data_IF_529393599337
#
_entry.id   IF_529393599337
#
_cell.length_a   1.000
_cell.length_b   1.000
_cell.length_c   1.000
_cell.angle_alpha   90.00
_cell.angle_beta   90.00
_cell.angle_gamma   90.00
#
_symmetry.space_group_name_H-M   'P 1'
#
loop_
_entity.id
_entity.type
_entity.pdbx_description
1 polymer ?
#
# COMPACT_ATOMS: atom_id res chain seq x y z
N UNK A 1 -18.20 -2.43 0.58
CA UNK A 1 -19.19 -1.95 -0.55
C UNK A 1 -19.36 -3.34 -1.11
N UNK A 2 -20.45 -3.62 -1.72
CA UNK A 2 -20.74 -4.43 -2.55
C UNK A 2 -20.19 -4.13 -4.18
N UNK A 3 -19.72 -5.05 -4.94
CA UNK A 3 -19.26 -4.69 -6.26
C UNK A 3 -20.62 -4.69 -7.30
N UNK A 4 -20.25 -3.91 -8.45
CA UNK A 4 -21.61 -3.35 -9.04
C UNK A 4 -21.25 -3.60 -10.48
N UNK A 5 -21.13 -4.90 -10.71
CA UNK A 5 -20.80 -5.70 -12.14
C UNK A 5 -21.55 -5.65 -13.29
N UNK A 6 -23.18 -4.66 -13.36
CA UNK A 6 -23.03 -4.59 -14.15
C UNK A 6 -23.52 -3.20 -14.80
N UNK A 7 -21.77 -2.65 -14.15
CA UNK A 7 -21.62 -0.78 -14.21
C UNK A 7 -20.33 -0.95 -15.14
N UNK A 8 -20.31 -0.37 -16.26
CA UNK A 8 -19.08 -0.49 -17.23
C UNK A 8 -17.95 -0.18 -16.47
N UNK A 9 -17.58 0.81 -15.20
CA UNK A 9 -16.74 1.37 -14.14
C UNK A 9 -16.10 -0.40 -13.85
N UNK A 10 -14.84 -0.46 -13.98
CA UNK A 10 -13.76 -1.37 -13.72
C UNK A 10 -12.33 -0.80 -12.92
N UNK A 11 -11.92 -1.18 -12.05
CA UNK A 11 -10.47 -1.69 -11.61
C UNK A 11 -10.07 -2.73 -12.30
N UNK A 12 -9.27 -2.85 -13.22
CA UNK A 12 -7.98 -3.76 -13.55
C UNK A 12 -7.27 -4.03 -12.78
N UNK A 13 -6.63 -5.16 -12.70
CA UNK A 13 -5.76 -5.74 -12.13
C UNK A 13 -4.71 -6.53 -12.72
N UNK A 14 -3.59 -5.96 -13.05
CA UNK A 14 -2.26 -7.09 -13.78
C UNK A 14 -1.75 -7.43 -13.11
N UNK A 15 -2.06 -8.68 -12.47
CA UNK A 15 -0.84 -9.47 -11.57
C UNK A 15 -0.19 -9.73 -11.96
N UNK A 16 0.16 -9.97 -13.49
CA UNK A 16 1.66 -10.24 -13.94
C UNK A 16 2.63 -9.32 -13.93
N UNK A 17 2.13 -8.03 -13.95
CA UNK A 17 2.99 -6.88 -13.80
C UNK A 17 3.57 -6.29 -12.04
N UNK A 18 2.55 -6.92 -11.40
CA UNK A 18 2.88 -7.36 -9.61
C UNK A 18 3.91 -8.25 -9.85
N UNK A 19 3.82 -9.42 -9.84
CA UNK A 19 5.11 -10.56 -10.15
C UNK A 19 6.25 -10.02 -10.90
N UNK A 20 6.35 -9.27 -11.90
CA UNK A 20 7.23 -8.83 -12.97
C UNK A 20 8.30 -7.91 -11.94
N UNK A 21 7.12 -6.54 -11.35
CA UNK A 21 7.95 -5.48 -10.30
C UNK A 21 8.47 -6.39 -9.63
N UNK A 22 8.35 -7.65 -8.65
CA UNK A 22 8.98 -8.41 -7.20
C UNK A 22 10.19 -8.73 -7.97
N UNK A 23 10.47 -9.24 -8.92
CA UNK A 23 11.23 -9.64 -9.93
C UNK A 23 12.61 -8.93 -9.85
N UNK A 24 11.61 -7.74 -10.62
CA UNK A 24 12.35 -6.54 -10.82
C UNK A 24 13.59 -5.94 -9.21
N UNK A 25 12.77 -5.59 -8.20
CA UNK A 25 13.48 -5.25 -7.47
C UNK A 25 13.97 -6.34 -6.43
N UNK A 26 13.87 -7.60 -6.85
CA UNK A 26 14.06 -8.79 -6.13
C UNK A 26 15.71 -9.43 -6.65
N UNK A 27 15.71 -8.91 -7.97
CA UNK A 27 17.17 -8.54 -9.04
C UNK A 27 18.19 -8.21 -8.50
N UNK A 28 17.71 -7.07 -8.03
CA UNK A 28 18.63 -5.68 -7.18
C UNK A 28 18.96 -5.83 -6.02
N UNK A 29 18.81 -7.29 -4.95
CA UNK A 29 18.90 -7.15 -4.01
C UNK A 29 20.09 -8.24 -3.65
N UNK A 30 20.57 -8.52 -2.23
CA UNK A 30 21.32 -9.94 -2.37
C UNK A 30 20.27 -10.89 -2.31
N UNK A 31 20.81 -11.85 -3.18
CA UNK A 31 20.18 -13.13 -3.01
C UNK A 31 19.41 -13.88 -1.75
N UNK A 32 20.61 -13.97 -0.59
CA UNK A 32 19.66 -14.58 0.62
C UNK A 32 18.53 -13.53 1.15
N UNK A 33 18.31 -12.58 0.56
CA UNK A 33 17.44 -11.42 1.20
C UNK A 33 15.83 -11.63 1.33
N UNK A 34 15.11 -11.56 2.30
CA UNK A 34 13.97 -12.56 1.82
C UNK A 34 12.82 -11.13 1.66
N UNK A 35 11.75 -11.57 0.74
CA UNK A 35 11.24 -10.63 0.77
C UNK A 35 10.05 -10.63 0.58
N UNK A 36 9.46 -9.53 1.58
CA UNK A 36 8.11 -9.71 1.88
C UNK A 36 7.00 -8.70 1.28
N UNK A 37 5.61 -9.29 0.47
CA UNK A 37 4.97 -8.44 -0.03
C UNK A 37 3.97 -7.74 1.09
N UNK A 38 3.73 -6.11 1.01
CA UNK A 38 3.11 -5.08 1.32
C UNK A 38 1.34 -5.44 1.22
N UNK A 39 0.56 -6.43 1.49
CA UNK A 39 -0.64 -6.14 0.98
C UNK A 39 -1.62 -5.65 2.10
N UNK A 40 -1.48 -5.17 3.00
CA UNK A 40 -2.07 -4.33 3.56
C UNK A 40 -3.31 -3.10 3.29
N UNK A 41 -4.41 -2.56 3.63
CA UNK A 41 -5.73 -1.94 2.92
C UNK A 41 -5.80 -2.48 1.33
N UNK A 42 -6.39 -3.86 1.67
CA UNK A 42 -6.85 -4.95 0.11
C UNK A 42 -5.75 -4.95 -1.00
N UNK A 43 -4.25 -5.05 -0.47
CA UNK A 43 -3.18 -4.38 -1.57
C UNK A 43 -3.10 -3.49 -2.20
N UNK A 44 -3.48 -2.48 -1.48
CA UNK A 44 -3.69 -1.00 -1.76
C UNK A 44 -4.41 -0.93 -2.87
N UNK A 45 -5.98 -1.38 -2.76
CA UNK A 45 -6.97 -1.44 -3.18
C UNK A 45 -6.83 -2.43 -4.77
N UNK A 46 -5.74 -3.39 -4.78
CA UNK A 46 -5.74 -4.45 -5.75
C UNK A 46 -6.49 -5.34 -5.34
N UNK A 47 -6.87 -5.92 -4.12
CA UNK A 47 -7.44 -7.06 -3.47
C UNK A 47 -6.08 -7.86 -3.66
N UNK A 48 -6.23 -7.99 -2.03
CA UNK A 48 -5.13 -8.73 -0.97
C UNK A 48 -5.20 -10.41 -1.02
N UNK A 49 -6.23 -10.96 -1.22
CA UNK A 49 -6.41 -12.31 -1.26
C UNK A 49 -5.81 -12.63 -2.62
N UNK A 50 -6.34 -12.12 -3.84
CA UNK A 50 -5.92 -12.24 -5.61
C UNK A 50 -4.72 -11.97 -5.56
N UNK A 51 -4.11 -11.09 -5.19
CA UNK A 51 -2.61 -10.81 -4.97
C UNK A 51 -1.62 -11.63 -4.34
N UNK A 52 -1.84 -11.92 -3.35
CA UNK A 52 -1.35 -12.60 -2.26
C UNK A 52 -1.15 -14.66 -2.97
N UNK A 53 -2.26 -14.78 -3.39
CA UNK A 53 -2.34 -16.05 -4.16
C UNK A 53 -1.73 -15.79 -5.33
N UNK A 54 -1.44 -15.11 -6.22
CA UNK A 54 -0.17 -15.44 -7.44
C UNK A 54 1.01 -15.04 -7.10
N UNK A 55 1.40 -14.30 -5.94
CA UNK A 55 2.93 -14.02 -5.73
C UNK A 55 3.23 -14.62 -4.55
N UNK A 56 2.59 -15.59 -4.00
CA UNK A 56 2.92 -16.66 -3.17
C UNK A 56 4.43 -17.20 -3.23
N UNK A 57 4.68 -17.88 -4.21
CA UNK A 57 5.90 -18.59 -4.77
C UNK A 57 7.01 -17.50 -5.09
N UNK A 58 6.71 -16.21 -5.02
CA UNK A 58 7.70 -15.18 -5.64
C UNK A 58 8.40 -14.40 -4.41
N UNK A 59 7.49 -14.29 -3.55
CA UNK A 59 7.67 -14.14 -1.81
C UNK A 59 8.07 -14.91 -0.53
N UNK A 60 9.00 -14.36 0.69
CA UNK A 60 9.11 -14.97 1.26
C UNK A 60 8.14 -14.88 2.58
N UNK A 61 7.11 -13.74 2.53
CA UNK A 61 6.12 -13.71 3.37
C UNK A 61 5.40 -12.37 3.27
N UNK A 62 4.57 -11.92 3.61
CA UNK A 62 3.01 -11.29 3.79
C UNK A 62 3.29 -9.77 4.99
N UNK A 63 2.92 -8.87 4.71
CA UNK A 63 2.96 -7.58 5.59
C UNK A 63 1.14 -7.19 5.48
N UNK A 64 0.58 -6.93 6.50
CA UNK A 64 -0.72 -6.45 6.52
C UNK A 64 -0.72 -5.32 7.95
N UNK A 65 -1.65 -4.61 7.68
CA UNK A 65 -1.97 -3.78 8.62
C UNK A 65 -2.47 -4.33 10.20
N UNK A 66 -3.52 -5.34 10.20
CA UNK A 66 -3.62 -5.76 11.49
C UNK A 66 -4.42 -7.11 11.06
N UNK A 67 -5.12 -7.83 12.62
CA UNK A 67 -5.62 -9.28 12.49
C UNK A 67 -6.60 -9.67 11.59
N UNK A 68 -7.22 -8.88 11.38
CA UNK A 68 -9.09 -9.33 10.50
C UNK A 68 -8.19 -9.40 8.84
N UNK A 69 -6.88 -8.02 8.14
CA UNK A 69 -6.43 -8.56 6.74
C UNK A 69 -5.64 -10.06 7.06
N UNK A 70 -4.98 -10.21 8.10
CA UNK A 70 -3.98 -11.52 8.40
C UNK A 70 -4.99 -12.62 7.97
N UNK A 71 -6.23 -12.74 8.99
CA UNK A 71 -7.31 -13.65 8.94
C UNK A 71 -7.88 -14.13 7.74
N UNK A 72 -8.04 -13.03 6.70
CA UNK A 72 -8.56 -12.98 5.51
C UNK A 72 -7.39 -13.91 4.72
N UNK A 73 -6.50 -13.37 4.74
CA UNK A 73 -5.35 -14.01 3.72
C UNK A 73 -5.11 -15.77 4.54
N UNK A 74 -5.01 -16.16 5.53
CA UNK A 74 -5.47 -17.52 6.14
C UNK A 74 -6.76 -18.24 5.39
N UNK A 75 -7.60 -17.50 5.58
CA UNK A 75 -8.90 -18.09 5.73
C UNK A 75 -9.08 -18.21 3.82
N UNK A 76 -7.96 -17.47 3.01
CA UNK A 76 -7.66 -17.82 1.42
C UNK A 76 -6.39 -18.75 1.16
N UNK A 77 -6.04 -19.53 2.16
CA UNK A 77 -5.24 -21.08 2.10
C UNK A 77 -3.38 -20.45 1.93
N UNK A 78 -3.01 -19.04 2.14
CA UNK A 78 -1.94 -18.22 2.62
C UNK A 78 -1.32 -19.17 3.59
N UNK A 79 -0.44 -19.69 3.08
CA UNK A 79 0.48 -20.15 4.78
C UNK A 79 1.75 -19.84 4.84
N UNK A 80 2.02 -19.39 4.04
CA UNK A 80 3.12 -17.99 4.34
C UNK A 80 3.69 -17.19 5.26
N UNK A 81 4.74 -16.49 5.58
CA UNK A 81 4.88 -15.71 7.11
C UNK A 81 3.80 -14.25 6.92
N UNK A 82 2.71 -14.11 8.03
CA UNK A 82 2.67 -12.91 7.93
C UNK A 82 2.89 -12.15 8.99
N UNK A 83 3.41 -11.11 8.39
CA UNK A 83 3.76 -9.83 9.75
C UNK A 83 2.33 -8.85 10.13
N UNK A 84 2.12 -8.63 11.13
CA UNK A 84 0.97 -7.88 11.20
C UNK A 84 1.83 -6.35 12.09
N UNK A 85 1.98 -5.53 10.96
CA UNK A 85 2.78 -3.92 10.71
C UNK A 85 2.37 -2.58 11.64
N UNK A 86 0.97 -3.01 12.22
CA UNK A 86 0.04 -2.22 13.47
C UNK A 86 0.24 -2.52 14.74
N UNK A 87 -0.07 -2.14 15.50
CA UNK A 87 -0.32 -2.95 17.22
C UNK A 87 -1.44 -3.28 17.12
N UNK A 88 -1.45 -4.69 17.71
CA UNK A 88 -2.33 -5.16 17.99
C UNK A 88 -3.03 -4.90 19.07
N UNK A 89 -4.58 -5.11 19.81
CA UNK A 89 -4.88 -5.89 21.08
C UNK A 89 -4.15 -6.95 21.82
N UNK A 90 -4.17 -6.57 22.58
CA UNK A 90 -3.66 -7.92 23.90
C UNK A 90 -4.33 -8.97 23.20
N UNK A 91 -5.83 -9.29 23.50
CA UNK A 91 -6.64 -9.89 23.60
C UNK A 91 -6.26 -10.77 21.77
N UNK A 92 -5.86 -10.02 21.03
CA UNK A 92 -5.98 -10.71 19.30
C UNK A 92 -4.44 -11.87 19.66
N UNK A 93 -3.91 -12.14 20.58
CA UNK A 93 -3.21 -12.92 21.16
C UNK A 93 -3.10 -14.18 20.76
N UNK A 94 -4.74 -14.70 21.38
CA UNK A 94 -5.16 -16.10 20.75
C UNK A 94 -4.91 -16.46 19.47
N UNK A 95 -5.82 -15.70 18.73
CA UNK A 95 -5.86 -15.45 17.28
C UNK A 95 -4.34 -15.51 16.21
N UNK A 96 -3.30 -14.36 17.42
CA UNK A 96 -1.96 -15.19 16.71
C UNK A 96 -1.23 -16.34 16.67
N UNK A 97 -1.79 -16.95 17.77
CA UNK A 97 -0.85 -17.95 18.35
C UNK A 97 -1.67 -19.12 17.06
N UNK A 98 -3.16 -19.16 16.77
CA UNK A 98 -4.09 -20.04 16.10
C UNK A 98 -4.08 -20.06 14.83
N UNK A 99 -3.55 -18.62 14.49
CA UNK A 99 -3.24 -18.48 12.78
C UNK A 99 -1.72 -18.43 12.86
N UNK A 100 -0.66 -18.64 13.37
CA UNK A 100 0.28 -18.18 13.05
C UNK A 100 0.94 -17.13 12.48
N UNK A 101 0.87 -16.07 13.42
CA UNK A 101 0.51 -14.51 12.69
C UNK A 101 2.06 -14.19 13.74
N UNK A 102 2.52 -12.99 13.15
CA UNK A 102 3.62 -12.47 13.89
C UNK A 102 2.92 -10.73 14.04
N UNK A 103 3.41 -10.98 15.29
CA UNK A 103 3.17 -9.32 15.73
C UNK A 103 4.10 -8.21 16.19
N UNK A 104 3.44 -7.02 16.19
CA UNK A 104 4.71 -5.94 16.04
C UNK A 104 4.05 -5.50 17.81
N UNK A 105 5.51 -5.58 18.23
CA UNK A 105 5.60 -4.88 19.50
C UNK A 105 6.02 -3.68 19.87
N UNK A 106 5.75 -2.90 19.98
CA UNK A 106 6.29 -1.27 20.09
C UNK A 106 6.05 -0.31 21.26
N UNK A 107 6.25 -0.89 22.30
CA UNK A 107 6.35 -0.14 23.38
C UNK A 107 6.05 -1.28 24.65
N UNK A 108 6.71 -1.18 25.92
CA UNK A 108 6.81 -1.83 26.66
C UNK A 108 5.98 -1.88 27.88
N UNK A 109 4.83 -0.79 27.84
CA UNK A 109 3.32 -0.69 28.70
C UNK A 109 2.34 -1.75 27.64
N UNK A 110 2.61 -2.01 26.53
CA UNK A 110 1.77 -3.14 25.79
C UNK A 110 2.14 -4.30 26.55
N UNK A 111 3.38 -4.77 26.69
CA UNK A 111 4.11 -5.76 26.97
C UNK A 111 3.82 -6.36 28.47
N UNK A 112 3.70 -5.29 29.33
CA UNK A 112 3.28 -5.63 31.24
C UNK A 112 1.59 -5.64 30.61
N UNK A 113 1.13 -4.69 29.96
CA UNK A 113 -0.73 -5.40 29.85
C UNK A 113 -0.64 -6.73 29.20
N UNK A 114 -0.18 -7.19 28.23
CA UNK A 114 -0.11 -8.73 28.12
C UNK A 114 0.64 -9.41 28.91
N UNK A 115 1.21 -9.25 29.95
CA UNK A 115 1.96 -10.16 30.52
C UNK A 115 1.22 -10.46 32.21
N UNK A 116 -0.26 -9.17 32.71
CA UNK A 116 -1.01 -8.93 33.12
C UNK A 116 -2.07 -9.77 33.33
N UNK A 117 -2.85 -10.04 31.71
CA UNK A 117 -3.56 -10.76 31.21
C UNK A 117 -3.29 -12.67 30.89
N UNK A 118 -2.08 -12.66 30.13
CA UNK A 118 -1.92 -14.22 29.93
C UNK A 118 -0.28 -14.14 30.59
N UNK A 119 -0.15 -15.60 31.12
CA UNK A 119 0.88 -15.57 31.23
C UNK A 119 1.78 -16.68 30.41
N UNK A 120 1.16 -17.33 29.41
CA UNK A 120 1.87 -18.46 28.39
C UNK A 120 1.94 -17.68 27.42
N UNK A 121 2.93 -17.28 26.51
CA UNK A 121 3.10 -16.63 24.85
C UNK A 121 3.82 -17.89 24.29
N UNK A 122 3.74 -18.96 24.72
CA UNK A 122 4.46 -20.30 24.32
C UNK A 122 3.69 -19.92 22.15
N UNK A 123 4.38 -20.44 21.52
CA UNK A 123 4.09 -19.96 20.14
C UNK A 123 3.53 -18.78 19.34
N UNK A 124 3.79 -17.53 20.44
CA UNK A 124 3.64 -16.43 20.00
C UNK A 124 4.60 -15.95 19.12
N UNK A 125 4.62 -15.06 18.05
CA UNK A 125 5.93 -14.46 16.96
C UNK A 125 5.75 -13.38 17.37
N UNK A 126 6.87 -12.45 17.67
CA UNK A 126 6.79 -11.02 17.69
C UNK A 126 7.92 -10.72 16.92
N UNK A 127 7.59 -9.81 16.44
CA UNK A 127 8.91 -8.44 15.75
C UNK A 127 8.94 -7.13 16.77
N UNK A 128 9.63 -6.65 17.33
CA UNK A 128 10.32 -5.53 17.89
C UNK A 128 10.22 -4.58 16.81
N UNK A 129 9.87 -3.01 17.08
CA UNK A 129 9.61 -2.47 16.19
C UNK A 129 10.04 -0.91 16.69
N UNK A 130 11.22 -0.73 16.09
CA UNK A 130 12.41 0.72 16.70
C UNK A 130 11.43 2.39 15.85
N UNK A 131 11.32 3.24 16.80
CA UNK A 131 11.20 4.24 15.88
C UNK A 131 12.46 4.99 15.98
N UNK A 132 13.09 4.67 15.07
CA UNK A 132 14.49 5.57 14.82
C UNK A 132 13.87 7.20 14.12
N UNK A 133 13.22 7.81 13.93
CA UNK A 133 12.49 9.45 13.93
C UNK A 133 11.05 9.03 12.80
N UNK A 134 10.62 7.88 12.71
CA UNK A 134 9.42 8.26 11.87
C UNK A 134 8.25 8.80 12.87
N UNK A 135 8.11 8.51 14.47
CA UNK A 135 7.62 9.35 14.93
C UNK A 135 5.87 8.96 15.22
N UNK A 136 5.78 7.57 15.01
CA UNK A 136 4.47 7.01 15.21
C UNK A 136 4.53 5.87 15.92
N UNK A 137 5.14 4.75 15.22
CA UNK A 137 5.07 3.77 16.76
C UNK A 137 6.31 3.44 17.07
N UNK A 138 6.58 2.44 18.10
CA UNK A 138 8.16 2.10 18.49
C UNK A 138 8.90 2.55 19.46
N UNK A 139 10.13 1.67 20.35
CA UNK A 139 11.06 1.29 20.89
C UNK A 139 11.65 2.83 20.55
N UNK A 140 11.37 3.85 21.33
CA UNK A 140 12.67 5.07 21.09
C UNK A 140 14.40 4.57 21.53
N UNK A 141 13.68 3.85 23.11
CA UNK A 141 14.88 3.77 24.07
C UNK A 141 15.53 2.29 23.83
N UNK A 142 16.78 1.87 24.08
CA UNK A 142 17.15 0.48 23.58
C UNK A 142 17.12 -0.41 24.67
N UNK A 143 16.98 0.43 25.96
CA UNK A 143 16.93 -0.50 27.29
C UNK A 143 15.38 -1.09 27.26
N UNK A 144 14.41 0.45 27.27
CA UNK A 144 12.74 -0.42 27.30
C UNK A 144 12.78 -1.59 26.03
N UNK A 145 13.80 -1.67 25.32
CA UNK A 145 13.32 -2.67 24.24
C UNK A 145 13.39 -4.39 24.04
N UNK A 146 15.08 -4.19 24.95
CA UNK A 146 15.68 -4.92 25.41
C UNK A 146 14.66 -5.90 26.74
N UNK A 147 14.58 -5.03 27.73
CA UNK A 147 13.73 -4.92 28.69
C UNK A 147 12.41 -5.79 28.09
N UNK A 148 11.67 -5.25 27.07
CA UNK A 148 10.80 -6.06 26.36
C UNK A 148 10.91 -7.50 25.65
N UNK A 149 12.02 -7.47 24.93
CA UNK A 149 12.58 -8.53 24.65
C UNK A 149 12.61 -9.93 25.32
N UNK A 150 13.33 -9.14 26.69
CA UNK A 150 13.53 -10.38 27.55
C UNK A 150 11.82 -10.46 28.48
N UNK A 151 11.32 -9.97 28.66
CA UNK A 151 10.41 -10.23 29.60
C UNK A 151 9.21 -11.18 28.11
N UNK A 152 9.08 -10.87 27.35
CA UNK A 152 8.45 -11.95 26.21
C UNK A 152 9.15 -13.08 26.31
N UNK A 153 10.22 -13.51 25.83
CA UNK A 153 11.11 -14.36 25.88
C UNK A 153 11.14 -15.22 27.10
N UNK A 154 10.73 -14.52 28.32
CA UNK A 154 10.62 -15.51 29.67
C UNK A 154 9.50 -16.00 29.60
N UNK A 155 8.47 -15.71 29.02
CA UNK A 155 7.31 -16.16 29.10
C UNK A 155 7.09 -17.08 27.74
N UNK A 156 8.47 -17.25 27.02
CA UNK A 156 7.45 -18.48 26.23
C UNK A 156 7.74 -18.04 24.56
N UNK A 157 7.47 -16.46 24.22
CA UNK A 157 7.28 -15.88 22.72
C UNK A 157 8.70 -16.03 22.29
N UNK A 158 8.92 -16.50 20.88
CA UNK A 158 9.84 -16.44 20.46
C UNK A 158 9.71 -15.01 19.31
N UNK A 159 10.84 -13.71 20.08
CA UNK A 159 10.82 -12.55 19.34
C UNK A 159 11.84 -12.91 17.97
N UNK A 160 11.92 -12.84 16.89
CA UNK A 160 12.15 -13.56 15.84
C UNK A 160 12.39 -12.59 14.93
N UNK A 161 11.80 -10.91 15.29
CA UNK A 161 12.68 -10.09 14.24
C UNK A 161 12.51 -8.58 15.26
N UNK A 162 13.19 -7.33 14.82
CA UNK A 162 13.26 -6.28 15.29
C UNK A 162 13.51 -5.41 13.49
N UNK A 163 12.68 -4.47 13.59
CA UNK A 163 12.34 -3.10 12.38
C UNK A 163 12.55 -1.61 13.09
N UNK A 164 12.58 -1.24 11.66
CA UNK A 164 12.46 0.99 12.04
C UNK A 164 11.75 0.76 10.31
N UNK A 165 11.39 1.86 10.10
CA UNK A 165 10.31 2.52 8.73
C UNK A 165 11.32 4.07 8.49
N UNK A 166 11.26 4.30 8.06
CA UNK A 166 12.11 5.30 7.18
C UNK A 166 10.91 6.38 6.93
N UNK A 167 11.06 7.48 6.99
CA UNK A 167 10.41 8.94 6.62
C UNK A 167 10.19 9.49 5.25
N UNK A 168 11.90 9.65 5.00
CA UNK A 168 12.21 10.67 3.95
C UNK A 168 13.18 9.90 2.81
N UNK A 169 13.24 8.59 2.77
CA UNK A 169 14.15 7.87 1.69
C UNK A 169 13.42 7.82 0.52
N UNK A 170 12.43 8.68 0.03
CA UNK A 170 11.71 8.85 -1.10
C UNK A 170 12.13 10.33 -1.45
N UNK A 171 12.98 11.34 -0.68
CA UNK A 171 12.99 12.72 -0.87
C UNK A 171 14.45 13.31 -1.23
N UNK A 172 14.70 14.25 -1.60
CA UNK A 172 16.08 14.28 -2.54
C UNK A 172 17.26 14.57 -1.35
N UNK A 173 17.01 14.91 -0.10
CA UNK A 173 17.21 15.55 0.98
C UNK A 173 17.53 14.14 2.14
N UNK A 174 18.62 13.67 1.59
CA UNK A 174 19.16 12.49 2.72
C UNK A 174 19.71 12.56 3.73
N UNK A 175 19.34 13.54 3.88
CA UNK A 175 20.12 14.52 6.06
C UNK A 175 19.27 13.47 7.11
N UNK A 176 18.21 13.69 6.92
CA UNK A 176 17.20 13.10 7.80
C UNK A 176 16.88 11.12 8.18
N UNK A 177 17.35 11.12 6.75
CA UNK A 177 17.45 9.74 6.36
C UNK A 177 18.68 8.64 6.96
N UNK A 178 19.59 9.57 6.78
CA UNK A 178 21.13 8.85 7.32
C UNK A 178 20.73 9.07 8.96
N UNK A 179 20.16 10.39 9.51
CA UNK A 179 19.93 10.98 11.02
C UNK A 179 19.17 9.20 11.46
N UNK A 180 18.06 8.52 11.19
CA UNK A 180 17.75 7.84 11.25
C UNK A 180 18.33 6.52 11.19
N UNK A 181 18.97 6.12 10.43
CA UNK A 181 19.10 4.62 9.91
C UNK A 181 20.83 4.54 11.14
N UNK A 182 21.10 5.90 11.76
CA UNK A 182 22.36 5.87 12.48
C UNK A 182 21.48 5.59 13.65
N UNK A 183 20.73 6.34 14.02
CA UNK A 183 19.69 5.98 15.01
C UNK A 183 19.50 4.47 15.26
N UNK A 184 19.03 3.83 13.85
CA UNK A 184 18.36 2.48 14.49
C UNK A 184 19.73 1.54 14.60
N UNK A 185 20.97 1.83 14.06
CA UNK A 185 21.72 0.82 14.03
C UNK A 185 22.44 1.36 15.37
N UNK A 186 22.93 2.42 15.86
CA UNK A 186 22.57 2.54 17.24
C UNK A 186 22.33 2.25 18.03
N UNK A 187 20.69 1.49 17.66
CA UNK A 187 20.16 0.82 18.97
C UNK A 187 20.15 -0.69 18.64
N UNK A 188 20.28 -1.09 17.25
CA UNK A 188 21.01 -2.78 17.25
C UNK A 188 22.37 -2.82 18.27
N UNK A 189 23.00 -1.94 18.01
CA UNK A 189 24.49 -2.27 18.97
C UNK A 189 24.62 -2.39 20.34
N UNK A 190 23.16 -1.90 20.87
CA UNK A 190 22.68 -2.13 22.37
C UNK A 190 22.30 -3.57 22.68
N UNK A 191 22.09 -4.27 21.96
CA UNK A 191 21.93 -6.17 21.97
C UNK A 191 22.53 -6.38 21.80
N UNK A 192 22.98 -7.68 23.43
CA UNK A 192 23.74 -8.67 22.98
C UNK A 192 23.63 -9.85 22.52
N UNK A 193 21.80 -10.09 22.18
CA UNK A 193 21.75 -11.67 21.24
C UNK A 193 20.33 -10.47 20.64
N UNK A 194 20.84 -10.37 19.13
CA UNK A 194 19.57 -9.89 18.39
C UNK A 194 19.03 -10.71 17.89
N UNK A 195 17.28 -10.60 17.49
CA UNK A 195 16.99 -11.56 17.04
C UNK A 195 17.12 -11.58 15.74
N UNK A 196 16.64 -12.88 14.76
CA UNK A 196 17.49 -12.98 13.15
C UNK A 196 16.92 -12.17 12.39
N UNK A 197 15.54 -11.32 12.45
CA UNK A 197 15.43 -10.84 11.70
C UNK A 197 15.68 -9.76 11.81
N UNK A 198 16.54 -8.64 10.90
CA UNK A 198 16.48 -7.51 10.75
C UNK A 198 16.08 -6.80 9.83
N UNK A 199 15.09 -5.90 9.91
CA UNK A 199 14.53 -5.38 8.50
C UNK A 199 14.39 -4.11 8.46
N UNK A 200 14.51 -3.26 7.47
CA UNK A 200 14.47 -1.39 7.47
C UNK A 200 13.56 -1.08 6.66
N UNK A 201 13.82 -1.87 5.57
CA UNK A 201 14.00 -1.53 3.83
C UNK A 201 12.00 -1.50 3.93
N UNK A 202 11.54 -0.44 3.10
CA UNK A 202 10.42 -0.31 2.22
C UNK A 202 10.80 0.06 1.06
N UNK A 203 10.02 0.24 0.56
CA UNK A 203 9.75 0.29 -1.35
C UNK A 203 11.05 1.22 -1.63
N UNK A 204 11.18 3.08 -1.13
CA UNK A 204 11.93 3.60 -1.55
C UNK A 204 13.42 3.12 -0.97
N UNK A 205 13.73 3.11 0.13
CA UNK A 205 14.78 1.97 0.11
C UNK A 205 15.60 1.00 -0.28
N UNK A 206 14.29 0.36 -0.80
CA UNK A 206 14.79 -0.69 -1.34
C UNK A 206 15.17 -0.41 -3.30
N UNK A 207 14.48 0.66 -3.21
CA UNK A 207 15.18 1.08 -4.80
C UNK A 207 16.45 1.89 -4.95
N UNK A 208 16.60 2.64 -3.54
CA UNK A 208 17.57 3.66 -3.62
C UNK A 208 18.60 3.68 -2.86
N UNK A 209 18.87 2.73 -1.71
CA UNK A 209 19.13 2.72 -0.31
C UNK A 209 19.46 1.59 0.36
N UNK A 210 20.61 0.46 -0.66
CA UNK A 210 20.74 -0.50 -0.45
C UNK A 210 22.00 -0.83 0.95
N UNK A 211 21.69 0.02 1.39
CA UNK A 211 23.02 0.12 2.77
C UNK A 211 22.12 -0.31 4.21
N UNK A 212 20.35 -0.61 3.76
CA UNK A 212 19.64 -0.47 4.46
C UNK A 212 19.09 -1.48 4.83
N UNK A 213 19.58 -2.75 3.34
CA UNK A 213 19.30 -3.96 3.38
C UNK A 213 19.91 -4.84 3.96
N UNK A 214 19.08 -5.51 5.37
CA UNK A 214 19.65 -6.42 6.51
C UNK A 214 19.28 -7.21 5.96
N UNK A 215 18.25 -8.28 6.78
CA UNK A 215 17.73 -9.68 6.38
C UNK A 215 16.68 -9.79 5.60
N UNK A 216 15.71 -8.47 5.52
CA UNK A 216 14.51 -8.34 4.45
C UNK A 216 14.24 -7.32 4.09
N UNK A 217 13.37 -6.83 3.21
CA UNK A 217 12.17 -6.01 2.32
C UNK A 217 11.18 -6.19 2.71
N UNK A 218 10.96 -4.73 2.86
CA UNK A 218 9.02 -5.18 2.41
C UNK A 218 8.90 -3.93 1.18
N UNK A 219 8.70 -5.01 0.49
CA UNK A 219 8.02 -4.07 -1.16
C UNK A 219 6.48 -3.77 -0.87
N UNK A 220 6.38 -2.46 -1.10
CA UNK A 220 4.65 -2.10 -0.85
C UNK A 220 4.46 -1.10 -2.22
N UNK A 221 5.01 -0.19 -2.49
CA UNK A 221 4.33 0.97 -3.67
C UNK A 221 4.79 0.52 -5.02
N UNK A 222 6.04 0.38 -4.67
CA UNK A 222 7.12 -0.33 -6.02
C UNK A 222 6.55 -1.45 -6.45
N UNK A 223 6.06 -3.02 -5.78
CA UNK A 223 5.56 -3.91 -6.37
C UNK A 223 4.37 -3.51 -7.02
N UNK A 224 3.75 -2.39 -6.62
CA UNK A 224 2.37 -1.93 -7.85
C UNK A 224 2.55 -1.20 -8.41
N UNK A 225 3.84 -0.92 -8.78
CA UNK A 225 4.61 -0.28 -10.29
C UNK A 225 4.22 1.46 -9.64
N UNK A 226 4.29 1.59 -8.58
CA UNK A 226 3.88 3.07 -8.07
C UNK A 226 5.75 3.61 -7.90
N UNK A 227 6.14 4.39 -8.65
CA UNK A 227 7.26 5.74 -7.89
C UNK A 227 6.89 6.16 -6.89
N UNK A 228 7.76 5.64 -5.76
CA UNK A 228 7.48 6.01 -3.67
C UNK A 228 7.85 7.32 -4.11
N UNK A 229 8.77 8.35 -4.38
CA UNK A 229 9.02 8.96 -4.67
C UNK A 229 7.95 10.48 -5.43
N UNK A 230 6.72 9.81 -5.90
CA UNK A 230 6.54 10.35 -6.96
C UNK A 230 7.24 10.96 -8.34
N UNK A 231 7.32 11.74 -8.49
CA UNK A 231 8.19 12.70 -9.32
C UNK A 231 9.84 13.67 -8.99
N UNK A 232 10.35 12.99 -7.33
CA UNK A 232 11.23 13.53 -7.27
C UNK A 232 12.74 12.95 -7.33
N UNK A 233 12.60 11.45 -7.38
CA UNK A 233 13.38 10.57 -8.15
C UNK A 233 13.26 9.93 -9.31
N UNK A 234 13.74 10.08 -10.13
CA UNK A 234 13.96 8.74 -10.89
C UNK A 234 13.64 7.18 -10.30
N UNK A 235 13.11 6.31 -11.00
CA UNK A 235 13.73 4.94 -10.78
C UNK A 235 14.90 4.23 -11.67
N UNK A 236 15.43 3.18 -10.43
CA UNK A 236 16.78 2.78 -11.21
C UNK A 236 16.88 1.59 -12.31
N UNK A 237 15.34 1.32 -12.20
CA UNK A 237 15.05 0.47 -13.27
C UNK A 237 13.25 0.65 -13.57
N UNK A 238 12.90 0.24 -14.58
CA UNK A 238 11.69 -0.10 -15.07
C UNK A 238 10.55 -0.83 -14.28
N UNK A 239 9.49 -0.18 -13.53
CA UNK A 239 8.13 -1.11 -12.83
C UNK A 239 6.73 -0.25 -14.09
N UNK A 240 6.26 -1.27 -13.60
CA UNK A 240 5.09 -1.77 -14.73
C UNK A 240 3.75 -1.49 -13.67
N UNK A 241 3.04 0.11 -13.67
CA UNK A 241 1.97 0.20 -13.04
C UNK A 241 0.93 -0.98 -13.23
N UNK A 242 0.26 -1.72 -12.31
CA UNK A 242 -0.70 -2.68 -11.86
C UNK A 242 -2.02 -2.56 -12.09
N UNK A 243 -2.30 -1.61 -11.86
CA UNK A 243 -3.85 -0.86 -11.56
C UNK A 243 -4.29 -0.04 -12.79
N UNK A 244 -5.20 -0.18 -13.61
CA UNK A 244 -5.98 0.85 -14.41
C UNK A 244 -7.16 0.38 -14.53
N UNK A 245 -8.17 2.04 -14.23
CA UNK A 245 -9.46 2.40 -13.84
C UNK A 245 -10.35 2.54 -15.38
N UNK A 246 -11.06 1.72 -16.07
CA UNK A 246 -11.57 2.20 -16.68
C UNK A 246 -13.38 2.16 -16.84
N UNK A 247 -13.87 2.90 -18.04
CA UNK A 247 -15.18 3.15 -17.65
C UNK A 247 -15.67 2.91 -19.34
N UNK A 248 -16.97 3.94 -18.87
CA UNK A 248 -17.92 3.89 -20.36
C UNK A 248 -18.56 4.86 -20.56
N UNK A 249 -18.80 5.59 -21.74
CA UNK A 249 -19.67 6.60 -21.91
C UNK A 249 -21.06 6.09 -22.33
N UNK A 250 -21.68 6.73 -20.86
CA UNK A 250 -23.40 6.19 -20.26
C UNK A 250 -24.40 7.17 -21.39
N UNK A 251 -24.10 7.89 -21.53
CA UNK A 251 -24.82 9.14 -22.48
C UNK A 251 -24.45 9.95 -22.96
N UNK A 252 -24.75 10.70 -23.77
CA UNK A 252 -23.90 11.72 -24.82
C UNK A 252 -24.80 12.55 -25.24
N UNK A 253 -24.84 14.28 -25.56
CA UNK A 253 -25.86 14.97 -25.57
C UNK A 253 -25.06 16.71 -26.27
N UNK A 254 -25.47 17.66 -26.65
CA UNK A 254 -24.80 18.46 -27.39
C UNK A 254 -25.36 19.40 -26.06
N UNK A 255 -24.79 20.26 -25.63
CA UNK A 255 -24.99 21.62 -25.15
C UNK A 255 -25.05 22.96 -25.72
N UNK A 256 -26.32 23.56 -26.02
CA UNK A 256 -26.03 24.60 -26.26
C UNK A 256 -24.95 26.18 -25.58
N UNK A 257 -24.43 27.18 -26.49
CA UNK A 257 -23.72 28.17 -25.65
C UNK A 257 -24.67 28.62 -24.42
N UNK A 258 -24.19 28.70 -23.56
CA UNK A 258 -24.61 29.37 -22.22
C UNK A 258 -25.26 27.97 -21.31
N UNK A 259 -25.48 26.86 -21.65
CA UNK A 259 -25.87 25.67 -20.98
C UNK A 259 -25.01 25.44 -19.61
N UNK A 260 -25.45 25.01 -18.70
CA UNK A 260 -24.49 25.01 -17.64
C UNK A 260 -24.63 23.50 -17.20
N UNK A 261 -23.51 22.89 -16.68
CA UNK A 261 -23.21 21.74 -16.68
C UNK A 261 -23.04 21.51 -14.97
N UNK A 262 -23.75 20.22 -14.04
CA UNK A 262 -23.88 19.77 -13.01
C UNK A 262 -24.01 20.61 -11.62
N UNK A 263 -24.12 20.32 -10.15
CA UNK A 263 -23.88 20.96 -8.73
C UNK A 263 -23.58 22.88 -9.41
N UNK A 264 -24.48 23.12 -8.90
CA UNK A 264 -24.09 24.78 -8.78
C UNK A 264 -23.32 25.59 -9.93
N UNK A 265 -23.96 25.09 -11.24
CA UNK A 265 -23.87 25.12 -12.48
C UNK A 265 -22.54 26.18 -12.49
N UNK A 266 -21.37 25.48 -12.49
CA UNK A 266 -20.29 26.06 -12.05
C UNK A 266 -19.08 25.76 -13.69
N UNK A 267 -19.69 25.33 -14.21
CA UNK A 267 -19.24 25.04 -15.47
C UNK A 267 -20.77 25.60 -16.36
N UNK A 268 -19.92 26.65 -17.92
CA UNK A 268 -20.86 26.95 -18.70
C UNK A 268 -20.44 26.90 -19.84
N UNK A 269 -21.28 26.31 -20.87
CA UNK A 269 -20.51 26.21 -22.38
C UNK A 269 -20.45 27.48 -22.67
N UNK A 270 -19.18 27.85 -23.38
CA UNK A 270 -19.29 28.94 -24.33
C UNK A 270 -19.48 28.43 -25.45
N UNK A 271 -20.19 27.53 -26.17
CA UNK A 271 -20.06 28.09 -27.75
C UNK A 271 -20.96 26.43 -27.67
N UNK A 272 -21.44 25.78 -28.32
CA UNK A 272 -21.91 24.44 -28.50
C UNK A 272 -21.11 23.23 -28.33
N UNK A 273 -21.55 22.63 -28.13
CA UNK A 273 -20.57 21.20 -27.53
C UNK A 273 -21.05 20.33 -26.96
N UNK A 274 -20.47 18.96 -27.08
CA UNK A 274 -20.69 17.53 -26.70
C UNK A 274 -20.54 17.19 -25.66
N UNK A 275 -21.27 16.92 -24.53
CA UNK A 275 -20.43 16.60 -23.41
C UNK A 275 -21.03 14.89 -23.42
N UNK A 276 -20.36 13.88 -22.60
CA UNK A 276 -20.75 12.79 -21.97
C UNK A 276 -20.97 12.47 -20.58
N UNK A 277 -21.63 11.26 -20.19
CA UNK A 277 -21.79 11.01 -18.91
C UNK A 277 -20.81 9.50 -18.35
N UNK A 278 -21.00 9.49 -17.40
CA UNK A 278 -19.69 8.71 -16.87
C UNK A 278 -20.03 7.61 -15.75
N UNK A 279 -20.60 6.85 -15.34
CA UNK A 279 -20.94 6.29 -13.86
C UNK A 279 -19.75 5.83 -13.06
N UNK A 280 -18.86 7.35 -12.50
CA UNK A 280 -18.16 6.93 -11.52
C UNK A 280 -18.40 8.40 -11.14
N UNK A 281 -18.00 8.31 -9.57
CA UNK A 281 -18.21 9.24 -8.69
C UNK A 281 -17.32 9.38 -7.68
N UNK A 282 -17.81 10.80 -6.30
CA UNK A 282 -16.83 10.42 -5.52
C UNK A 282 -17.05 8.85 -4.30
N UNK A 283 -18.45 8.82 -4.76
CA UNK A 283 -18.95 7.38 -3.87
C UNK A 283 -17.79 6.19 -4.18
N UNK A 284 -17.41 6.79 -5.38
CA UNK A 284 -16.64 5.16 -5.69
C UNK A 284 -14.81 5.74 -5.89
N UNK A 285 -14.46 6.79 -4.76
CA UNK A 285 -13.44 7.51 -4.68
C UNK A 285 -12.73 8.41 -5.65
N UNK A 286 -13.31 8.26 -6.68
CA UNK A 286 -13.37 9.61 -7.59
C UNK A 286 -13.53 11.04 -6.94
N UNK A 287 -12.99 11.55 -6.30
CA UNK A 287 -13.60 12.84 -5.11
C UNK A 287 -13.33 14.19 -6.45
N UNK A 288 -14.22 14.94 -5.39
CA UNK A 288 -13.76 15.99 -5.87
C UNK A 288 -12.87 16.92 -6.65
N UNK A 289 -11.68 16.82 -5.86
CA UNK A 289 -10.19 17.38 -6.16
C UNK A 289 -9.75 16.82 -7.46
N UNK A 290 -10.50 15.88 -8.12
CA UNK A 290 -10.05 15.32 -9.57
C UNK A 290 -11.08 15.61 -10.48
N UNK A 291 -12.03 16.96 -10.44
CA UNK A 291 -12.87 17.67 -11.50
C UNK A 291 -12.12 18.55 -12.08
N UNK A 292 -10.59 18.99 -12.16
CA UNK A 292 -9.64 19.40 -13.03
C UNK A 292 -8.64 18.69 -13.96
N UNK A 293 -8.98 17.37 -13.99
CA UNK A 293 -8.72 16.46 -14.29
C UNK A 293 -9.06 16.03 -15.81
N UNK A 294 -8.72 15.22 -16.67
CA UNK A 294 -8.91 15.27 -18.29
C UNK A 294 -8.76 13.48 -18.39
N UNK A 295 -9.75 12.52 -18.66
CA UNK A 295 -9.68 11.38 -18.78
C UNK A 295 -9.47 11.00 -20.66
N UNK A 296 -8.98 9.74 -21.09
CA UNK A 296 -9.02 9.71 -22.57
C UNK A 296 -9.95 8.76 -23.05
N UNK A 297 -10.26 9.18 -23.82
CA UNK A 297 -11.31 8.46 -24.79
C UNK A 297 -10.44 8.37 -26.47
N UNK A 298 -10.52 7.32 -26.55
CA UNK A 298 -9.79 6.87 -28.17
C UNK A 298 -8.67 8.03 -28.51
N UNK A 299 -7.79 7.78 -27.53
CA UNK A 299 -6.80 8.65 -27.09
C UNK A 299 -6.42 10.31 -26.90
N UNK A 300 -7.59 10.69 -27.34
CA UNK A 300 -8.27 11.95 -26.85
C UNK A 300 -8.24 12.30 -25.45
N UNK A 301 -7.28 13.38 -25.08
CA UNK A 301 -7.30 13.85 -23.90
C UNK A 301 -9.43 14.74 -23.30
N UNK A 302 -10.06 14.32 -22.33
CA UNK A 302 -11.22 14.67 -22.63
C UNK A 302 -11.59 15.51 -21.13
N UNK A 303 -11.70 16.91 -20.86
CA UNK A 303 -11.89 17.13 -19.86
C UNK A 303 -12.73 17.00 -18.86
N UNK A 304 -12.51 16.78 -17.67
CA UNK A 304 -14.03 16.89 -16.61
C UNK A 304 -14.84 18.19 -16.57
N UNK A 305 -15.88 18.38 -16.98
CA UNK A 305 -16.57 19.20 -16.58
C UNK A 305 -17.57 19.57 -15.56
N UNK A 306 -17.95 20.22 -14.87
CA UNK A 306 -18.49 20.29 -13.73
C UNK A 306 -18.49 19.97 -12.27
N UNK A 307 -18.81 19.86 -11.65
CA UNK A 307 -18.58 19.36 -10.60
C UNK A 307 -18.45 17.71 -10.37
N UNK A 308 -17.61 17.01 -10.20
CA UNK A 308 -18.16 15.59 -10.00
C UNK A 308 -19.16 15.35 -8.76
N UNK A 309 -20.28 14.35 -9.00
CA UNK A 309 -21.19 14.14 -8.45
C UNK A 309 -20.94 12.59 -7.63
N UNK A 310 -22.22 12.14 -6.70
CA UNK A 310 -22.47 10.61 -5.97
C UNK A 310 -21.78 9.53 -6.80
N UNK A 311 -21.96 9.37 -8.07
CA UNK A 311 -21.92 8.56 -8.84
C UNK A 311 -21.43 8.42 -10.40
N UNK A 312 -21.67 9.78 -10.76
CA UNK A 312 -21.12 10.36 -12.22
C UNK A 312 -20.40 11.01 -12.08
N UNK A 313 -19.74 11.69 -13.44
CA UNK A 313 -18.98 12.82 -14.05
C UNK A 313 -19.31 13.08 -15.66
N UNK A 314 -19.17 14.35 -15.45
CA UNK A 314 -19.27 14.58 -16.83
C UNK A 314 -18.62 15.17 -17.90
N UNK A 315 -17.84 14.53 -18.74
CA UNK A 315 -16.73 15.16 -19.85
C UNK A 315 -17.23 16.18 -20.98
N UNK A 316 -16.19 16.94 -21.69
CA UNK A 316 -16.24 17.35 -23.11
C UNK A 316 -15.57 16.55 -23.69
N UNK A 317 -15.87 16.53 -24.93
CA UNK A 317 -15.93 15.35 -26.25
C UNK A 317 -15.43 16.42 -27.30
N UNK A 318 -14.17 16.15 -28.05
CA UNK A 318 -14.36 16.82 -29.77
C UNK A 318 -15.46 16.58 -30.03
N UNK A 319 -16.29 15.28 -30.81
CA UNK A 319 -17.22 14.70 -31.41
C UNK A 319 -18.06 13.57 -30.91
N UNK A 320 -19.29 13.44 -31.01
CA UNK A 320 -20.24 12.47 -30.79
C UNK A 320 -19.43 11.10 -30.37
N UNK A 321 -19.14 10.74 -29.70
CA UNK A 321 -19.32 8.99 -29.66
C UNK A 321 -20.23 7.99 -29.30
N UNK A 322 -20.06 6.87 -29.66
CA UNK A 322 -21.14 6.25 -29.89
C UNK A 322 -21.62 5.44 -27.88
N UNK A 323 -22.67 5.24 -27.84
CA UNK A 323 -22.77 4.85 -25.63
C UNK A 323 -21.80 3.21 -25.81
N UNK A 324 -20.97 3.29 -24.41
CA UNK A 324 -20.46 2.23 -24.67
C UNK A 324 -18.88 2.43 -24.76
N UNK A 325 -18.31 3.39 -25.78
CA UNK A 325 -16.90 3.91 -26.09
C UNK A 325 -16.44 3.78 -24.54
N UNK A 326 -14.99 2.76 -24.67
CA UNK A 326 -14.56 3.07 -23.47
C UNK A 326 -13.69 4.25 -23.28
N UNK A 327 -13.53 4.48 -21.94
CA UNK A 327 -12.98 5.81 -21.12
C UNK A 327 -11.60 5.20 -20.55
N UNK A 328 -10.58 5.66 -20.51
CA UNK A 328 -9.70 5.52 -19.61
C UNK A 328 -9.47 6.36 -18.66
N UNK A 329 -9.90 6.56 -17.33
CA UNK A 329 -9.76 6.67 -16.07
C UNK A 329 -8.19 7.43 -15.76
N UNK A 330 -7.82 5.89 -15.16
CA UNK A 330 -5.95 5.71 -14.87
C UNK A 330 -5.59 4.77 -15.62
N UNK A 331 -4.09 4.85 -16.58
CA UNK A 331 -3.89 3.94 -17.11
C UNK A 331 -2.88 4.65 -18.37
N UNK A 332 -2.28 3.66 -18.68
CA UNK A 332 -1.74 3.72 -20.36
C UNK A 332 -2.57 4.13 -21.27
N UNK A 333 -2.33 4.85 -22.05
CA UNK A 333 -2.88 4.86 -23.51
C UNK A 333 -3.18 4.28 -24.46
N UNK A 334 -1.94 2.57 -24.28
CA UNK A 334 -2.39 1.44 -25.00
C UNK A 334 -1.44 1.50 -25.87
N UNK A 335 -0.12 2.42 -25.75
CA UNK A 335 1.26 2.59 -25.95
C UNK A 335 2.45 0.97 -25.57
#
# INVERSE_FOLDING_TARGET
MKTSPHRPTKALINLGAIRYNIQQMGAHIPQETLKWAVVKANAYGHGAVAVATAIQNDVDGFCVSNVDEALELRQAGITKKILILGVSEVESIVLAQQFDLTLTVAGLEWVRTLLASQSDLSGLKIHLKIDSGMGRIGFRDASEAREAQFLLQEHGAYVEGIFTHFATADEQSEAYFYQQLKCFKAILAEFKNLPKLIHASNSATTLWHAETIFNAVRMGDAMYGLNPSGKVLSLPYDLIPALSLESAIVHVKTLPAGACVGYGATYEADSEQVIATLPIGYADGWTRDMQNFSVLVDGQLCPIVGRVSMDQITIRLPYIYPLGTKVTLIGSNGD
#
